data_IF_024413700434
#
_entry.id   IF_024413700434
#
_cell.length_a   1.000
_cell.length_b   1.000
_cell.length_c   1.000
_cell.angle_alpha   90.00
_cell.angle_beta   90.00
_cell.angle_gamma   90.00
#
_symmetry.space_group_name_H-M   'P 1'
#
loop_
_entity.id
_entity.type
_entity.pdbx_description
1 polymer ?
#
# COMPACT_ATOMS: atom_id res chain seq x y z
N UNK A 1 9.77 -19.21 -37.02
CA UNK A 1 8.44 -19.12 -36.15
C UNK A 1 7.97 -19.46 -34.75
N UNK A 2 9.14 -20.46 -34.13
CA UNK A 2 8.91 -20.05 -32.88
C UNK A 2 9.70 -19.20 -31.40
N UNK A 3 10.34 -17.56 -32.63
CA UNK A 3 11.05 -17.09 -31.36
C UNK A 3 9.68 -16.02 -30.92
N UNK A 4 8.70 -15.82 -31.56
CA UNK A 4 7.51 -15.09 -31.09
C UNK A 4 6.79 -15.41 -30.39
N UNK A 5 6.31 -16.70 -30.37
CA UNK A 5 5.66 -17.76 -28.92
C UNK A 5 6.31 -17.67 -27.48
N UNK A 6 7.84 -17.95 -27.87
CA UNK A 6 8.70 -17.99 -26.59
C UNK A 6 8.95 -16.09 -25.95
N UNK A 7 9.00 -15.03 -26.74
CA UNK A 7 9.10 -13.80 -26.28
C UNK A 7 7.32 -13.28 -25.85
N UNK A 8 6.33 -13.47 -26.39
CA UNK A 8 4.51 -13.39 -25.90
C UNK A 8 5.25 -14.16 -24.80
N UNK A 9 5.34 -15.53 -24.31
CA UNK A 9 5.48 -16.34 -22.84
C UNK A 9 5.90 -15.86 -22.08
N UNK A 10 7.25 -15.11 -22.40
CA UNK A 10 7.94 -14.68 -21.72
C UNK A 10 7.88 -13.22 -21.04
N UNK A 11 6.68 -12.52 -21.98
CA UNK A 11 6.10 -11.17 -21.54
C UNK A 11 4.88 -11.44 -20.97
N UNK A 12 4.36 -12.45 -20.84
CA UNK A 12 2.83 -12.69 -20.25
C UNK A 12 3.61 -13.19 -18.88
N UNK A 13 4.42 -14.24 -18.70
CA UNK A 13 4.86 -15.02 -17.72
C UNK A 13 5.86 -13.61 -16.54
N UNK A 14 6.37 -12.82 -17.23
CA UNK A 14 6.83 -11.20 -16.69
C UNK A 14 5.74 -10.17 -15.74
N UNK A 15 4.77 -10.52 -16.80
CA UNK A 15 3.19 -10.03 -16.46
C UNK A 15 3.00 -10.64 -15.46
N UNK A 16 2.45 -12.02 -15.64
CA UNK A 16 1.98 -12.04 -14.31
C UNK A 16 2.45 -12.25 -12.60
N UNK A 17 4.19 -12.89 -13.21
CA UNK A 17 5.14 -12.69 -11.58
C UNK A 17 5.64 -10.91 -11.02
N UNK A 18 5.09 -10.27 -11.18
CA UNK A 18 5.25 -8.78 -10.79
C UNK A 18 4.26 -8.30 -10.00
N UNK A 19 3.10 -9.36 -9.25
CA UNK A 19 2.22 -8.87 -8.16
C UNK A 19 3.50 -9.17 -7.20
N UNK A 20 4.88 -8.83 -7.03
CA UNK A 20 5.65 -8.50 -5.51
C UNK A 20 4.93 -7.69 -4.65
N UNK A 21 3.89 -7.67 -3.79
CA UNK A 21 3.85 -7.28 -2.67
C UNK A 21 5.17 -7.32 -1.71
N UNK A 22 5.94 -6.16 -1.35
CA UNK A 22 6.93 -6.46 -0.63
C UNK A 22 6.36 -5.33 0.37
N UNK A 23 5.62 -5.25 1.58
CA UNK A 23 5.21 -4.21 2.41
C UNK A 23 6.34 -3.35 3.14
N UNK A 24 8.03 -3.87 2.72
CA UNK A 24 8.85 -2.88 3.33
C UNK A 24 8.78 -1.82 2.04
N UNK A 25 8.63 -2.25 1.02
CA UNK A 25 9.02 -1.12 -0.37
C UNK A 25 7.53 -0.62 -1.33
N UNK A 26 6.40 -1.41 -0.71
CA UNK A 26 4.90 -0.77 -1.13
C UNK A 26 4.32 -2.21 -1.66
N UNK A 27 2.99 -1.48 -2.55
CA UNK A 27 2.60 -2.30 -3.06
C UNK A 27 2.71 -2.01 -4.62
N UNK A 28 2.30 -2.45 -5.24
CA UNK A 28 2.08 -2.40 -6.54
C UNK A 28 0.63 -3.17 -7.25
N UNK A 29 0.30 -2.78 -8.23
CA UNK A 29 -1.41 -2.64 -8.90
C UNK A 29 -0.60 -2.57 -10.25
N UNK A 30 -1.08 -4.16 -11.32
CA UNK A 30 -0.67 -4.01 -12.83
C UNK A 30 -1.88 -4.09 -13.77
N UNK A 31 -2.48 -3.19 -14.58
CA UNK A 31 -3.98 -3.60 -15.12
C UNK A 31 -3.37 -3.10 -16.86
N UNK A 32 -3.97 -4.15 -17.69
CA UNK A 32 -3.79 -4.44 -19.06
C UNK A 32 -5.24 -3.37 -19.43
N UNK A 33 -5.08 -2.64 -20.48
CA UNK A 33 -6.13 -1.98 -21.37
C UNK A 33 -5.73 -2.07 -22.25
N UNK A 34 -6.60 -2.41 -23.19
CA UNK A 34 -6.14 -2.13 -25.00
C UNK A 34 -4.39 -2.59 -25.17
N UNK A 35 -4.22 -3.52 -24.60
CA UNK A 35 -2.27 -3.66 -24.62
C UNK A 35 -1.49 -2.07 -24.39
N UNK A 36 -2.56 -1.69 -23.31
CA UNK A 36 -1.47 -0.62 -22.67
C UNK A 36 -1.13 -1.02 -21.06
N UNK A 37 0.01 -1.07 -20.92
CA UNK A 37 0.43 -1.28 -19.31
C UNK A 37 0.32 0.09 -18.54
N UNK A 38 -1.16 -0.20 -17.89
CA UNK A 38 -1.14 0.92 -16.34
C UNK A 38 -0.25 -0.09 -15.25
N UNK A 39 0.92 0.91 -14.87
CA UNK A 39 0.87 0.44 -13.51
C UNK A 39 0.90 1.09 -12.06
N UNK A 40 0.12 0.93 -11.24
CA UNK A 40 0.20 2.14 -10.06
C UNK A 40 1.43 1.42 -8.71
N UNK A 41 1.97 2.31 -8.09
CA UNK A 41 2.84 1.93 -7.06
C UNK A 41 2.40 2.48 -6.11
N UNK A 42 2.18 2.27 -4.90
CA UNK A 42 2.20 3.02 -3.34
C UNK A 42 2.86 2.48 -2.61
N UNK A 43 3.00 3.17 -1.24
CA UNK A 43 3.60 3.39 -0.09
C UNK A 43 2.88 3.17 1.04
N UNK A 44 2.19 2.28 1.85
CA UNK A 44 1.55 2.10 3.08
C UNK A 44 2.61 3.03 3.79
N UNK A 45 3.99 3.37 4.08
CA UNK A 45 4.23 4.50 5.51
C UNK A 45 4.31 5.63 5.14
N UNK A 46 4.51 5.90 3.88
CA UNK A 46 4.58 7.28 3.62
C UNK A 46 3.45 7.74 2.93
N UNK A 47 2.39 6.94 2.33
CA UNK A 47 1.25 7.24 1.45
C UNK A 47 1.67 7.66 -0.04
N UNK A 48 2.69 7.80 0.06
CA UNK A 48 3.31 8.25 -1.48
C UNK A 48 2.81 7.04 -2.41
N UNK A 49 1.94 7.36 -3.74
CA UNK A 49 1.38 6.68 -4.71
C UNK A 49 1.50 7.49 -5.95
N UNK A 50 1.82 6.61 -7.23
CA UNK A 50 2.36 7.08 -8.45
C UNK A 50 1.52 6.18 -9.31
N UNK A 51 1.22 6.54 -10.65
CA UNK A 51 0.75 5.75 -11.36
C UNK A 51 1.69 6.12 -12.72
N UNK A 52 1.60 5.09 -13.52
CA UNK A 52 2.48 4.92 -14.92
C UNK A 52 1.87 4.22 -15.83
N UNK A 53 1.95 4.98 -17.19
CA UNK A 53 1.29 4.43 -18.06
C UNK A 53 2.19 3.79 -18.90
N UNK A 54 2.69 2.95 -19.82
CA UNK A 54 3.57 2.47 -20.62
C UNK A 54 4.71 2.56 -20.33
N UNK A 55 5.26 2.36 -18.84
CA UNK A 55 6.53 3.01 -18.04
C UNK A 55 6.49 4.63 -17.83
N UNK A 56 5.54 5.24 -18.44
CA UNK A 56 5.82 6.62 -18.21
C UNK A 56 4.67 7.45 -16.80
N UNK A 57 5.55 7.82 -16.06
CA UNK A 57 4.54 8.27 -14.94
C UNK A 57 4.13 9.42 -15.33
N UNK A 58 2.69 9.25 -14.64
CA UNK A 58 1.78 10.38 -15.45
C UNK A 58 0.74 11.32 -14.23
N UNK A 59 1.03 10.02 -13.13
CA UNK A 59 0.71 11.16 -12.13
C UNK A 59 1.47 10.44 -10.62
N UNK A 60 1.77 11.39 -9.87
CA UNK A 60 2.24 11.50 -8.42
C UNK A 60 1.79 12.05 -7.63
N UNK A 61 1.04 11.52 -6.69
CA UNK A 61 0.35 12.37 -5.53
C UNK A 61 1.16 11.68 -4.17
N UNK A 62 0.76 12.23 -3.13
CA UNK A 62 1.02 12.12 -1.45
C UNK A 62 0.31 12.09 -0.59
N UNK A 63 -0.50 10.90 -0.16
CA UNK A 63 -1.75 10.99 0.26
C UNK A 63 -1.08 10.85 2.02
N UNK A 64 -1.21 11.66 2.69
CA UNK A 64 -0.79 11.28 4.21
C UNK A 64 -1.90 11.66 5.43
N UNK A 65 -3.46 12.05 4.81
CA UNK A 65 -4.20 12.17 5.24
C UNK A 65 -5.31 11.65 5.38
N UNK A 66 -5.73 11.01 3.99
CA UNK A 66 -6.65 10.44 3.44
C UNK A 66 -6.50 9.14 2.78
N UNK A 67 -7.43 8.03 3.51
CA UNK A 67 -7.53 7.08 3.00
C UNK A 67 -8.07 6.40 1.54
N UNK A 68 -7.96 7.27 0.70
CA UNK A 68 -8.76 7.37 -0.80
C UNK A 68 -8.17 8.64 -1.35
N UNK A 69 -7.48 8.02 -2.59
CA UNK A 69 -6.47 8.47 -3.31
C UNK A 69 -7.52 8.25 -4.86
N UNK A 70 -7.25 9.55 -5.97
CA UNK A 70 -7.96 9.14 -7.45
C UNK A 70 -6.96 9.80 -7.91
N UNK A 71 -6.19 9.61 -8.78
CA UNK A 71 -5.34 9.74 -10.49
C UNK A 71 -5.91 9.53 -11.34
N UNK A 72 -6.60 10.82 -11.86
CA UNK A 72 -6.92 10.89 -13.52
C UNK A 72 -6.18 11.86 -14.36
N UNK A 73 -6.15 10.88 -15.64
CA UNK A 73 -4.88 11.26 -16.52
C UNK A 73 -5.49 10.93 -17.94
N UNK A 74 -5.49 11.87 -19.12
CA UNK A 74 -5.93 11.26 -20.14
C UNK A 74 -4.36 11.04 -21.31
N UNK A 75 -5.52 9.59 -21.67
CA UNK A 75 -3.54 9.48 -23.06
C UNK A 75 -4.31 8.86 -23.44
N UNK A 76 -3.77 8.48 -25.29
CA UNK A 76 -4.56 7.72 -26.19
C UNK A 76 -5.61 8.20 -26.45
N UNK A 77 -6.30 8.98 -26.20
CA UNK A 77 -7.84 9.38 -26.61
C UNK A 77 -8.43 9.26 -25.45
N UNK A 78 -8.11 8.15 -24.72
CA UNK A 78 -9.43 7.90 -23.23
C UNK A 78 -9.06 8.81 -22.25
N UNK A 79 -10.05 8.97 -21.46
CA UNK A 79 -10.07 9.14 -19.76
C UNK A 79 -9.56 8.22 -18.63
N UNK A 80 -8.38 8.09 -18.47
CA UNK A 80 -8.48 7.27 -17.19
C UNK A 80 -8.54 7.76 -15.98
N UNK A 81 -8.99 7.01 -14.97
CA UNK A 81 -9.49 7.29 -13.54
C UNK A 81 -8.57 5.98 -12.69
N UNK A 82 -7.68 5.95 -11.95
CA UNK A 82 -7.28 5.39 -11.19
C UNK A 82 -7.41 5.66 -9.49
N UNK A 83 -8.65 4.58 -8.63
CA UNK A 83 -9.03 5.16 -7.57
C UNK A 83 -8.71 4.48 -6.71
N UNK A 84 -8.14 4.78 -5.68
CA UNK A 84 -7.90 3.47 -4.48
C UNK A 84 -8.49 4.15 -3.29
N UNK A 85 -9.20 3.35 -2.62
CA UNK A 85 -9.91 2.97 -1.13
C UNK A 85 -9.21 1.96 -0.39
N UNK A 86 -8.66 2.17 0.53
CA UNK A 86 -8.68 1.37 1.90
C UNK A 86 -9.69 1.27 2.45
N UNK A 87 -10.09 -0.09 2.38
CA UNK A 87 -11.24 -0.40 2.93
C UNK A 87 -11.05 -0.65 4.71
N UNK A 88 -10.28 -1.26 4.79
CA UNK A 88 -9.63 -1.64 6.17
C UNK A 88 -8.65 -1.11 6.41
N UNK A 89 -7.88 -0.04 7.17
CA UNK A 89 -6.91 0.65 7.45
C UNK A 89 -6.11 -0.99 8.73
N UNK A 90 -6.72 -1.28 9.51
CA UNK A 90 -6.39 -2.23 10.47
C UNK A 90 -5.74 -3.60 9.81
N UNK A 91 -6.44 -4.08 8.57
CA UNK A 91 -6.09 -5.05 7.68
C UNK A 91 -5.03 -4.75 6.28
N UNK A 92 -4.58 -3.52 6.22
CA UNK A 92 -4.19 -3.19 5.23
C UNK A 92 -5.16 -3.75 3.59
N UNK A 93 -6.04 -3.74 4.07
CA UNK A 93 -7.36 -3.84 2.57
C UNK A 93 -6.68 -3.02 1.52
N UNK A 94 -7.21 -3.02 0.61
CA UNK A 94 -6.62 -1.58 -0.40
C UNK A 94 -7.18 -2.13 -1.64
N UNK A 95 -8.11 -1.63 -2.42
CA UNK A 95 -9.13 -2.10 -3.08
C UNK A 95 -8.55 -0.72 -4.29
N UNK A 96 -8.27 -1.28 -5.16
CA UNK A 96 -7.84 -0.15 -6.61
C UNK A 96 -8.83 -0.80 -8.09
N UNK A 97 -9.49 0.29 -8.26
CA UNK A 97 -10.24 0.19 -9.54
C UNK A 97 -10.09 0.83 -10.24
N UNK A 98 -9.72 0.55 -11.70
CA UNK A 98 -9.32 1.40 -12.95
C UNK A 98 -10.86 1.83 -13.61
N UNK A 99 -10.65 2.82 -13.90
CA UNK A 99 -12.04 3.51 -15.10
C UNK A 99 -11.55 3.92 -16.28
N UNK A 100 -12.08 3.85 -17.39
CA UNK A 100 -11.64 4.38 -18.92
C UNK A 100 -12.90 5.03 -19.52
N UNK A 101 -13.28 6.02 -19.65
CA UNK A 101 -13.93 7.19 -20.32
C UNK A 101 -15.91 6.98 -19.23
N UNK A 102 -15.06 6.99 -17.88
CA UNK A 102 -16.45 6.41 -17.59
C UNK A 102 -16.76 5.09 -16.58
N UNK A 103 -16.23 4.73 -17.29
CA UNK A 103 -16.54 3.25 -17.38
C UNK A 103 -15.52 2.12 -16.03
N UNK A 104 -16.17 0.96 -15.40
CA UNK A 104 -14.67 0.45 -14.68
C UNK A 104 -14.38 -0.61 -15.71
N UNK A 105 -13.17 -0.77 -15.53
CA UNK A 105 -12.56 -1.45 -16.41
C UNK A 105 -11.93 -2.92 -15.33
N UNK A 106 -11.50 -2.26 -15.19
CA UNK A 106 -10.62 -3.46 -14.08
C UNK A 106 -10.65 -2.80 -12.60
N UNK A 107 -10.96 -4.14 -11.20
CA UNK A 107 -11.05 -4.05 -10.44
C UNK A 107 -10.23 -4.88 -9.51
N UNK A 108 -8.68 -4.53 -8.67
CA UNK A 108 -8.29 -5.65 -7.82
C UNK A 108 -8.10 -5.25 -6.24
N UNK A 109 -8.30 -6.08 -6.09
CA UNK A 109 -8.43 -5.78 -4.03
C UNK A 109 -7.13 -6.42 -3.63
N UNK A 110 -6.15 -5.94 -3.47
CA UNK A 110 -5.02 -6.41 -1.94
C UNK A 110 -5.60 -6.58 -0.86
N UNK A 111 -5.80 -7.48 -0.28
CA UNK A 111 -5.56 -8.19 1.06
C UNK A 111 -4.26 -9.06 1.60
N UNK A 112 -3.34 -7.90 1.75
CA UNK A 112 -2.37 -8.61 2.49
C UNK A 112 -1.65 -7.41 4.07
N UNK A 113 -2.56 -7.94 4.95
CA UNK A 113 -1.72 -8.68 6.11
C UNK A 113 -2.05 -10.05 6.44
N UNK A 114 -1.98 -10.96 5.21
CA UNK A 114 -2.14 -12.60 5.10
C UNK A 114 -0.67 -13.42 5.54
N UNK A 115 0.49 -12.32 5.89
CA UNK A 115 1.15 -13.22 6.75
C UNK A 115 1.88 -11.90 7.41
N UNK A 116 1.62 -12.70 8.67
CA UNK A 116 1.89 -12.05 9.97
C UNK A 116 3.38 -11.33 10.45
N UNK A 117 3.41 -10.17 10.91
CA UNK A 117 4.56 -10.22 11.92
C UNK A 117 4.32 -8.44 12.23
N UNK A 118 3.46 -7.55 11.45
CA UNK A 118 3.67 -6.36 11.96
C UNK A 118 3.11 -6.13 13.25
N UNK A 119 1.61 -6.52 13.72
CA UNK A 119 1.10 -6.79 14.69
C UNK A 119 1.97 -7.54 15.69
N UNK A 120 2.85 -8.41 15.52
CA UNK A 120 3.47 -8.68 17.03
C UNK A 120 4.58 -7.50 17.67
N UNK A 121 4.71 -6.67 16.37
CA UNK A 121 5.50 -5.16 16.91
C UNK A 121 5.21 -4.12 17.73
N UNK A 122 3.65 -3.89 17.78
CA UNK A 122 3.18 -3.17 18.66
C UNK A 122 2.20 -3.65 19.27
N UNK A 123 1.84 -5.01 19.46
CA UNK A 123 0.87 -5.48 21.00
C UNK A 123 2.11 -5.97 21.83
N UNK A 124 3.95 -6.03 21.23
CA UNK A 124 4.77 -6.35 22.44
C UNK A 124 4.72 -5.15 23.28
N UNK A 125 3.94 -4.01 23.78
CA UNK A 125 4.13 -3.16 24.32
C UNK A 125 2.77 -3.49 25.79
N UNK A 126 3.06 -4.50 26.04
CA UNK A 126 2.32 -5.24 27.29
C UNK A 126 3.63 -5.31 28.67
N UNK A 127 5.10 -5.37 27.82
CA UNK A 127 6.43 -4.91 29.13
C UNK A 127 6.70 -3.66 28.98
N UNK A 128 6.32 -3.00 27.95
CA UNK A 128 7.21 -0.89 28.27
C UNK A 128 6.23 -0.38 29.27
N UNK A 129 4.96 -0.76 29.22
CA UNK A 129 4.52 -0.19 30.32
C UNK A 129 4.10 -1.14 31.93
N UNK A 130 4.36 -1.93 32.01
CA UNK A 130 5.11 -2.17 33.38
C UNK A 130 6.07 -2.05 34.04
N UNK A 131 7.15 -1.37 33.34
CA UNK A 131 8.52 -1.02 33.27
C UNK A 131 7.95 0.47 33.41
N UNK A 132 7.60 1.59 32.98
CA UNK A 132 7.29 2.32 33.29
C UNK A 132 6.32 2.78 34.85
N UNK A 133 5.12 1.81 34.75
CA UNK A 133 4.63 1.61 36.22
C UNK A 133 5.44 1.74 37.26
N UNK A 134 6.35 0.69 37.45
CA UNK A 134 7.21 0.14 38.43
C UNK A 134 8.26 1.54 38.80
N UNK A 135 9.08 2.03 37.77
CA UNK A 135 9.75 3.03 37.96
C UNK A 135 9.46 4.14 38.86
N UNK A 136 7.48 4.84 37.94
CA UNK A 136 7.03 6.41 38.78
C UNK A 136 6.49 5.63 40.23
N UNK A 137 6.23 4.68 40.69
CA UNK A 137 5.44 3.94 41.84
C UNK A 137 6.20 4.23 42.25
N UNK A 138 7.78 3.73 42.48
CA UNK A 138 9.03 3.51 43.78
C UNK A 138 9.98 5.47 43.75
N UNK A 139 9.89 5.92 42.58
CA UNK A 139 9.91 7.05 42.54
C UNK A 139 8.67 7.97 43.21
N UNK A 140 7.89 7.62 42.82
CA UNK A 140 6.55 8.53 43.56
C UNK A 140 6.61 8.34 45.20
N UNK A 141 6.84 7.04 45.37
CA UNK A 141 6.57 6.75 46.68
C UNK A 141 7.93 7.13 47.92
N UNK A 142 9.55 7.09 47.31
CA UNK A 142 10.84 7.74 48.12
C UNK A 142 10.18 9.24 48.21
N UNK A 143 9.74 10.10 47.06
CA UNK A 143 9.85 11.53 47.27
C UNK A 143 8.27 11.95 48.30
N UNK A 144 7.43 10.66 48.16
CA UNK A 144 5.97 10.99 49.45
C UNK A 144 6.89 10.72 50.92
N UNK A 145 7.92 9.85 51.01
CA UNK A 145 8.33 9.69 52.49
C UNK A 145 9.18 10.60 52.57
N UNK A 146 10.11 11.37 51.64
CA UNK A 146 10.75 12.44 52.32
C UNK A 146 10.21 13.89 52.42
N UNK A 147 8.94 13.75 52.36
CA UNK A 147 8.05 14.66 52.55
C UNK A 147 7.16 14.89 53.91
N UNK A 148 7.35 13.70 53.99
CA UNK A 148 6.49 13.50 55.34
C UNK A 148 6.79 13.14 56.50
N UNK A 149 8.53 13.61 56.53
CA UNK A 149 8.90 13.47 57.92
C UNK A 149 9.98 14.85 57.90
#
# INVERSE_FOLDING_TARGET
>A
MQTNEVIKQSLVSRREHMSQVSLNNGYWFYFDHEGNDISMWGSVFSGKEKVSFNNEVVSSFRNLSSTKSEHAFTKNGHEYLVKTHMTHVLRGELKVTLFCDGKEVASETLSQLEKGNLLKSFFSMDKLLFVGLIVGFLCGYLGFMSFSG
#
